data_IF_406381797528
#
_entry.id   IF_406381797528
#
_cell.length_a   1.000
_cell.length_b   1.000
_cell.length_c   1.000
_cell.angle_alpha   90.00
_cell.angle_beta   90.00
_cell.angle_gamma   90.00
#
_symmetry.space_group_name_H-M   'P 1'
#
loop_
_entity.id
_entity.type
_entity.pdbx_description
1 polymer ?
#
# COMPACT_ATOMS: atom_id res chain seq x y z
N UNK A 1 4.07 6.67 -3.59
CA UNK A 1 5.11 7.66 -4.84
C UNK A 1 6.00 8.78 -3.82
N UNK A 2 6.71 8.09 -2.75
CA UNK A 2 7.28 8.63 -1.81
C UNK A 2 8.98 8.20 -1.77
N UNK A 3 10.06 9.56 -1.94
CA UNK A 3 10.85 9.27 -1.88
C UNK A 3 12.02 10.26 -0.49
N UNK A 4 12.89 9.74 -0.08
CA UNK A 4 13.47 10.14 1.25
C UNK A 4 14.30 11.57 0.18
N UNK A 5 13.61 13.22 0.37
CA UNK A 5 14.64 13.76 -0.09
C UNK A 5 15.80 14.46 0.49
N UNK A 6 15.69 14.58 1.85
CA UNK A 6 16.77 14.66 2.92
C UNK A 6 16.75 13.78 3.93
N UNK A 7 17.59 13.62 4.68
CA UNK A 7 17.47 12.50 6.08
C UNK A 7 16.49 12.66 6.93
N UNK A 8 15.40 11.70 6.94
CA UNK A 8 14.20 11.55 7.52
C UNK A 8 12.81 12.56 7.06
N UNK A 9 12.96 13.15 6.01
CA UNK A 9 12.25 13.34 5.23
C UNK A 9 11.65 13.22 3.91
N UNK A 10 10.65 12.69 3.97
CA UNK A 10 9.95 12.25 2.88
C UNK A 10 9.48 12.74 1.82
N UNK A 11 9.48 13.44 1.04
CA UNK A 11 8.85 14.13 -0.32
C UNK A 11 7.69 12.93 -1.39
N UNK A 12 6.38 13.77 -1.33
CA UNK A 12 5.42 12.73 -2.49
C UNK A 12 4.17 13.49 -2.89
N UNK A 13 3.50 12.48 -3.78
CA UNK A 13 2.25 13.15 -4.04
C UNK A 13 1.36 12.45 -3.39
N UNK A 14 0.30 13.37 -2.93
CA UNK A 14 -1.13 12.91 -2.19
C UNK A 14 -2.29 13.68 -2.08
N UNK A 15 -3.30 13.32 -2.87
CA UNK A 15 -5.09 13.79 -3.05
C UNK A 15 -4.62 15.09 -4.28
N UNK A 16 -3.52 14.86 -5.12
CA UNK A 16 -3.38 16.08 -6.43
C UNK A 16 -1.98 16.82 -5.86
N UNK A 17 -1.49 16.94 -4.40
CA UNK A 17 -0.75 17.79 -3.64
C UNK A 17 0.38 17.34 -3.64
N UNK A 18 1.79 18.27 -3.31
CA UNK A 18 3.00 17.99 -3.42
C UNK A 18 3.45 18.14 -1.54
N UNK A 19 3.64 16.72 -1.28
CA UNK A 19 4.15 16.86 0.43
C UNK A 19 5.54 17.17 0.69
N UNK A 20 6.01 17.51 1.93
CA UNK A 20 7.19 17.05 2.35
C UNK A 20 6.44 16.36 3.88
N UNK A 21 6.89 15.28 3.97
CA UNK A 21 6.46 14.69 5.21
C UNK A 21 7.87 14.53 6.49
N UNK A 22 7.57 14.62 8.00
CA UNK A 22 8.97 14.56 8.75
C UNK A 22 8.26 14.14 9.92
N UNK A 23 8.89 13.11 10.92
CA UNK A 23 8.37 12.77 11.92
C UNK A 23 9.14 12.64 13.33
N UNK A 24 8.59 13.71 14.47
CA UNK A 24 9.76 12.54 15.52
C UNK A 24 9.06 11.28 16.19
N UNK A 25 9.21 11.86 17.63
CA UNK A 25 8.32 11.01 18.57
C UNK A 25 6.85 10.38 18.53
N UNK A 26 6.20 11.78 18.73
CA UNK A 26 4.83 11.88 18.77
C UNK A 26 4.41 12.71 17.82
N UNK A 27 4.80 13.33 16.84
CA UNK A 27 4.28 14.00 15.59
C UNK A 27 4.79 13.76 14.38
N UNK A 28 3.45 13.90 13.16
CA UNK A 28 4.16 14.09 11.93
C UNK A 28 3.74 15.39 11.39
N UNK A 29 5.33 15.87 11.01
CA UNK A 29 5.38 17.23 10.33
C UNK A 29 5.08 17.43 9.24
N UNK A 30 4.31 17.97 8.64
CA UNK A 30 4.50 18.25 6.68
C UNK A 30 4.44 19.75 6.34
N UNK A 31 4.49 19.68 5.59
CA UNK A 31 4.92 20.82 4.24
C UNK A 31 4.21 20.79 2.92
N UNK A 32 2.85 21.42 2.69
CA UNK A 32 1.90 20.79 1.13
C UNK A 32 2.52 22.07 0.35
N UNK A 33 2.85 21.88 -0.96
CA UNK A 33 3.39 22.96 -1.71
C UNK A 33 2.32 23.40 -2.58
N UNK A 34 2.02 24.78 -2.74
CA UNK A 34 1.10 25.03 -3.46
C UNK A 34 -0.18 25.73 -2.85
N UNK A 35 -0.35 25.64 -2.00
CA UNK A 35 -1.47 26.57 -0.94
C UNK A 35 -0.79 27.38 0.20
N UNK A 36 -1.32 28.27 0.02
CA UNK A 36 -0.91 29.60 1.21
C UNK A 36 -1.17 29.41 2.67
N UNK A 37 -1.95 28.22 3.03
CA UNK A 37 -1.96 27.58 4.40
C UNK A 37 -2.65 25.98 4.40
N UNK A 38 -2.47 25.42 5.37
CA UNK A 38 -2.82 24.20 5.59
C UNK A 38 -3.82 24.27 6.13
N UNK A 39 -5.27 23.50 5.84
CA UNK A 39 -6.93 23.72 6.88
C UNK A 39 -6.74 22.35 7.36
N UNK A 40 -7.99 22.33 8.27
CA UNK A 40 -8.56 21.21 8.68
C UNK A 40 -9.11 20.14 7.65
N UNK A 41 -9.23 19.97 6.59
CA UNK A 41 -9.03 19.25 5.69
C UNK A 41 -7.69 18.72 5.26
N UNK A 42 -6.47 19.26 5.15
CA UNK A 42 -5.31 19.20 4.35
C UNK A 42 -5.36 17.38 5.78
N UNK A 43 -5.06 18.09 6.86
CA UNK A 43 -4.79 17.68 8.21
C UNK A 43 -5.66 16.12 7.94
N UNK A 44 -6.73 16.04 7.29
CA UNK A 44 -8.36 14.73 7.26
C UNK A 44 -7.61 14.01 6.56
N UNK A 45 -7.23 14.32 5.25
CA UNK A 45 -5.99 13.89 4.04
C UNK A 45 -5.12 12.68 4.59
N UNK A 46 -4.55 13.66 5.37
CA UNK A 46 -3.31 12.73 6.04
C UNK A 46 -3.38 11.47 6.82
N UNK A 47 -4.80 11.96 7.91
CA UNK A 47 -5.36 11.41 8.92
C UNK A 47 -5.89 9.88 8.10
N UNK A 48 -6.61 9.80 7.03
CA UNK A 48 -6.93 9.07 6.06
C UNK A 48 -6.34 7.88 5.67
N UNK A 49 -5.26 9.02 5.26
CA UNK A 49 -4.32 8.26 3.90
C UNK A 49 -3.16 7.09 4.80
N UNK A 50 -2.78 7.60 6.67
CA UNK A 50 -2.11 6.77 7.00
C UNK A 50 -3.14 5.90 7.63
N UNK A 51 -4.14 5.86 8.36
CA UNK A 51 -5.52 5.18 8.55
C UNK A 51 -5.29 5.42 9.85
N UNK A 52 -4.72 6.58 10.87
CA UNK A 52 -4.22 6.87 12.18
C UNK A 52 -5.55 6.83 13.01
N UNK A 53 -6.42 6.66 12.67
CA UNK A 53 -8.06 5.97 13.94
C UNK A 53 -7.27 4.77 14.08
N UNK A 54 -7.19 4.00 13.05
CA UNK A 54 -6.40 2.54 13.91
C UNK A 54 -5.98 2.37 14.54
N UNK A 55 -5.83 1.70 15.40
CA UNK A 55 -5.46 1.19 17.21
C UNK A 55 -4.03 0.55 16.46
N UNK A 56 -3.06 0.84 16.15
CA UNK A 56 -1.87 0.03 15.59
C UNK A 56 -1.89 -0.79 16.60
N UNK A 57 -1.24 -0.74 18.00
CA UNK A 57 -0.66 -1.40 19.57
C UNK A 57 -1.46 -2.45 19.57
N UNK A 58 -2.95 -2.31 19.82
CA UNK A 58 -4.22 -3.56 19.85
C UNK A 58 -3.93 -4.39 18.91
N UNK A 59 -4.00 -4.31 17.66
CA UNK A 59 -3.45 -4.91 16.42
C UNK A 59 -2.44 -5.87 16.82
N UNK A 60 -1.20 -5.26 17.43
CA UNK A 60 0.50 -6.11 17.32
C UNK A 60 -0.21 -6.77 18.48
N UNK A 61 -0.47 -6.33 19.09
CA UNK A 61 -0.81 -7.60 20.42
C UNK A 61 -1.53 -8.45 20.37
N UNK A 62 -2.50 -8.58 19.50
CA UNK A 62 -3.73 -9.29 19.15
C UNK A 62 -2.82 -10.31 17.97
N UNK A 63 -2.23 -9.85 17.23
CA UNK A 63 -1.46 -10.67 16.37
C UNK A 63 0.01 -11.58 17.20
N UNK A 64 0.63 -10.98 17.56
CA UNK A 64 1.74 -11.70 18.56
C UNK A 64 1.37 -12.49 19.51
N UNK A 65 0.00 -12.29 20.32
CA UNK A 65 -0.56 -13.26 21.24
C UNK A 65 -0.68 -14.59 20.36
N UNK A 66 -1.20 -14.55 18.95
CA UNK A 66 -1.81 -15.78 18.13
C UNK A 66 -0.72 -16.18 17.54
N UNK A 67 0.60 -15.54 17.05
CA UNK A 67 1.79 -15.76 16.32
C UNK A 67 3.16 -15.50 16.50
N UNK A 68 3.67 -16.56 17.83
CA UNK A 68 5.05 -16.28 18.05
C UNK A 68 6.06 -15.90 16.81
N UNK A 69 5.71 -16.47 15.66
CA UNK A 69 6.93 -16.01 14.50
C UNK A 69 6.42 -14.16 14.57
N UNK A 70 5.39 -14.30 14.17
CA UNK A 70 4.85 -12.64 14.52
C UNK A 70 5.25 -11.66 15.31
N UNK A 71 5.71 -12.00 16.40
CA UNK A 71 5.85 -11.69 17.67
C UNK A 71 6.96 -11.31 17.74
N UNK A 72 8.21 -12.06 17.38
CA UNK A 72 9.76 -12.51 16.95
C UNK A 72 9.56 -11.03 15.87
N UNK A 73 9.48 -11.46 14.51
CA UNK A 73 9.74 -10.45 13.38
C UNK A 73 9.02 -8.69 13.98
N UNK A 74 7.93 -8.43 14.65
CA UNK A 74 7.31 -7.66 15.25
C UNK A 74 8.56 -7.07 16.02
N UNK A 75 9.81 -7.45 16.73
CA UNK A 75 9.79 -7.05 18.02
C UNK A 75 11.17 -6.07 16.92
N UNK A 76 11.91 -6.53 15.99
CA UNK A 76 12.88 -6.33 14.55
C UNK A 76 12.63 -5.01 14.47
N UNK A 77 11.71 -4.28 14.68
CA UNK A 77 11.07 -2.90 13.87
C UNK A 77 11.33 -2.08 15.17
N UNK A 78 11.72 -0.88 14.53
CA UNK A 78 11.85 0.31 15.01
C UNK A 78 10.47 0.70 16.04
N UNK A 79 10.83 0.48 17.40
CA UNK A 79 10.09 1.03 18.64
C UNK A 79 9.12 -0.56 18.88
N UNK A 80 9.30 -1.55 17.71
CA UNK A 80 8.23 -2.84 17.94
C UNK A 80 8.41 -3.10 19.52
N UNK A 81 9.50 -3.14 20.05
CA UNK A 81 9.53 -3.70 21.68
C UNK A 81 9.16 -2.74 22.56
N UNK A 82 8.78 -1.70 22.56
CA UNK A 82 7.73 -0.74 23.15
C UNK A 82 6.35 -1.04 23.11
N UNK A 83 5.98 -1.81 22.32
CA UNK A 83 4.63 -2.04 21.79
C UNK A 83 4.23 -3.01 23.12
N UNK A 84 4.88 -3.73 23.64
CA UNK A 84 4.97 -4.99 24.45
C UNK A 84 5.31 -4.78 26.02
N UNK A 85 4.90 -3.65 26.31
CA UNK A 85 4.96 -3.15 27.73
C UNK A 85 5.06 -4.43 28.94
N UNK A 86 6.31 -4.20 29.24
CA UNK A 86 6.76 -5.07 30.37
C UNK A 86 5.65 -5.53 31.96
N UNK A 87 4.95 -7.06 30.88
CA UNK A 87 4.71 -7.43 31.36
C UNK A 87 4.71 -8.54 32.22
N UNK A 88 5.58 -8.02 33.42
CA UNK A 88 6.30 -8.50 35.16
C UNK A 88 6.02 -7.70 36.47
N UNK A 89 5.36 -8.51 37.38
CA UNK A 89 4.78 -7.48 38.58
C UNK A 89 6.26 -7.30 39.31
N UNK A 90 6.30 -5.86 39.36
CA UNK A 90 7.34 -4.90 40.24
C UNK A 90 6.87 -3.95 40.42
N UNK A 91 7.50 -3.19 41.68
CA UNK A 91 7.39 -1.89 41.96
C UNK A 91 7.79 -0.86 40.84
N UNK A 92 7.25 0.17 40.04
CA UNK A 92 7.43 0.48 38.99
C UNK A 92 8.52 1.97 39.42
N UNK A 93 9.65 2.02 38.97
CA UNK A 93 10.32 3.25 38.43
C UNK A 93 10.20 3.26 36.68
N UNK A 94 9.66 3.46 36.26
CA UNK A 94 9.41 3.87 34.98
C UNK A 94 10.78 4.46 34.56
N UNK A 95 11.50 3.85 33.52
CA UNK A 95 12.93 4.66 33.20
C UNK A 95 12.04 5.86 31.67
N UNK A 96 12.06 7.06 31.91
CA UNK A 96 12.10 8.08 31.05
C UNK A 96 11.92 7.19 29.60
N UNK A 97 11.38 8.05 29.05
CA UNK A 97 11.16 7.34 27.68
C UNK A 97 12.88 7.72 26.72
N UNK A 98 13.45 6.93 26.20
CA UNK A 98 14.65 7.21 25.73
C UNK A 98 14.41 8.07 24.53
N UNK A 99 14.85 9.50 24.53
CA UNK A 99 14.86 10.80 23.39
C UNK A 99 15.01 10.03 22.13
N UNK A 100 16.07 8.94 21.18
CA UNK A 100 16.03 8.34 20.15
C UNK A 100 14.91 7.67 19.54
N UNK A 101 13.95 6.79 20.79
CA UNK A 101 13.12 5.66 19.96
C UNK A 101 11.84 6.19 19.19
N UNK A 102 12.27 5.94 18.23
CA UNK A 102 10.86 6.02 16.79
C UNK A 102 9.90 5.63 17.01
N UNK A 103 8.88 6.46 16.34
CA UNK A 103 7.52 5.87 16.44
C UNK A 103 7.10 4.37 15.74
N UNK A 104 6.61 3.58 16.26
CA UNK A 104 6.51 1.99 16.19
C UNK A 104 5.64 1.49 15.41
N UNK A 105 5.91 0.53 14.04
CA UNK A 105 4.81 -0.23 13.77
C UNK A 105 4.59 0.33 12.26
N UNK A 106 4.61 -0.83 11.63
CA UNK A 106 4.10 -0.78 9.64
C UNK A 106 2.65 -0.73 9.67
N UNK A 107 2.59 0.42 8.79
CA UNK A 107 1.20 1.04 8.70
C UNK A 107 0.93 0.24 7.20
N UNK A 108 -0.52 0.08 6.84
CA UNK A 108 -1.13 -0.05 6.06
C UNK A 108 -1.64 1.29 4.74
N UNK A 109 -1.15 1.99 3.93
CA UNK A 109 -1.69 3.29 3.63
C UNK A 109 -2.96 3.14 2.98
N UNK A 110 -4.26 4.28 2.92
CA UNK A 110 -4.97 4.70 2.34
C UNK A 110 -5.21 5.09 0.98
N UNK A 111 -4.83 4.39 -0.14
CA UNK A 111 -4.80 4.74 -1.50
C UNK A 111 -5.49 5.53 -2.23
N UNK A 112 -5.39 6.08 -3.33
CA UNK A 112 -6.28 6.36 -4.07
C UNK A 112 -7.01 5.09 -5.08
N UNK A 113 -7.84 4.76 -5.40
CA UNK A 113 -7.76 3.33 -6.07
C UNK A 113 -7.52 2.97 -7.72
N UNK A 114 -7.31 4.19 -8.47
CA UNK A 114 -6.80 4.28 -9.67
C UNK A 114 -5.27 4.19 -9.69
N UNK A 115 -4.91 5.00 -8.70
CA UNK A 115 -3.19 5.22 -8.71
C UNK A 115 -3.02 3.76 -8.01
N UNK A 116 -3.48 2.95 -6.84
CA UNK A 116 -2.88 1.52 -6.29
C UNK A 116 -2.56 0.76 -7.56
N UNK A 117 -4.29 0.49 -8.18
CA UNK A 117 -4.37 -0.62 -9.47
C UNK A 117 -3.36 0.15 -10.54
N UNK A 118 -3.27 0.74 -11.02
CA UNK A 118 -2.74 0.90 -12.46
C UNK A 118 -1.07 0.83 -11.91
N UNK A 119 -0.64 1.36 -10.79
CA UNK A 119 0.41 1.33 -10.06
C UNK A 119 1.23 -0.55 -9.50
N UNK A 120 -0.06 -1.70 -8.99
CA UNK A 120 0.02 -2.42 -9.22
C UNK A 120 -0.07 -3.42 -10.42
N UNK A 121 -0.74 -3.09 -11.16
CA UNK A 121 -0.44 -3.96 -12.82
C UNK A 121 0.87 -3.73 -13.34
N UNK A 122 1.87 -2.83 -12.84
CA UNK A 122 3.00 -2.57 -12.91
C UNK A 122 4.17 -3.73 -12.11
N UNK A 123 3.78 -4.13 -11.10
CA UNK A 123 4.74 -5.14 -10.42
C UNK A 123 4.50 -6.43 -10.27
N UNK A 124 3.98 -6.88 -11.69
CA UNK A 124 3.91 -8.28 -12.07
C UNK A 124 5.67 -8.70 -12.41
N UNK A 125 6.18 -9.67 -12.47
CA UNK A 125 7.27 -9.79 -12.46
C UNK A 125 8.39 -8.64 -12.44
N UNK A 126 8.69 -8.02 -11.88
CA UNK A 126 9.14 -6.88 -11.25
C UNK A 126 9.59 -6.99 -10.03
N UNK A 127 10.45 -5.56 -10.06
CA UNK A 127 11.24 -4.76 -8.90
C UNK A 127 11.25 -3.80 -8.53
N UNK A 128 11.37 -3.50 -6.96
CA UNK A 128 10.62 -1.86 -6.86
C UNK A 128 11.06 -0.74 -7.36
N UNK A 129 12.54 -0.80 -7.85
CA UNK A 129 13.45 0.40 -8.09
C UNK A 129 12.78 0.37 -9.63
N UNK A 130 12.82 -0.71 -10.33
CA UNK A 130 12.28 -0.35 -11.43
C UNK A 130 10.73 0.37 -11.93
N UNK A 131 9.77 -0.63 -11.01
CA UNK A 131 8.53 -0.22 -10.70
C UNK A 131 8.39 1.44 -10.32
N UNK A 132 9.33 1.97 -9.43
CA UNK A 132 8.98 3.30 -8.83
C UNK A 132 9.63 4.39 -10.34
N UNK A 133 10.36 4.06 -11.29
CA UNK A 133 10.93 4.45 -12.07
C UNK A 133 9.70 4.67 -13.31
N UNK A 134 9.31 3.52 -13.73
CA UNK A 134 8.06 3.46 -14.55
C UNK A 134 6.54 4.27 -13.91
N UNK A 135 6.53 4.51 -12.77
CA UNK A 135 5.18 5.03 -12.21
C UNK A 135 5.83 6.64 -12.21
N UNK A 136 7.58 6.98 -12.20
CA UNK A 136 7.32 8.16 -12.12
C UNK A 136 7.32 8.75 -13.58
N UNK A 137 7.90 8.04 -14.65
CA UNK A 137 7.90 8.33 -15.95
C UNK A 137 6.43 8.37 -16.81
N UNK A 138 5.20 7.37 -16.04
CA UNK A 138 4.17 7.58 -16.57
C UNK A 138 3.42 8.62 -16.09
N UNK A 139 3.68 9.16 -14.78
CA UNK A 139 3.29 10.69 -14.00
C UNK A 139 3.72 11.96 -14.99
N UNK A 140 5.23 11.76 -15.69
CA UNK A 140 5.37 12.95 -16.35
C UNK A 140 5.12 12.74 -17.67
N UNK A 141 4.43 11.74 -18.56
CA UNK A 141 3.99 11.54 -19.72
C UNK A 141 2.69 11.79 -19.65
N UNK A 142 1.93 11.66 -18.87
CA UNK A 142 0.61 11.64 -18.65
C UNK A 142 -0.34 12.45 -17.36
N UNK A 143 0.33 12.85 -16.51
CA UNK A 143 0.05 13.41 -15.29
C UNK A 143 -0.24 14.97 -15.91
N UNK A 144 -0.68 15.79 -15.02
CA UNK A 144 -0.50 17.33 -14.90
C UNK A 144 0.44 17.56 -14.30
N UNK A 145 1.51 18.11 -14.68
CA UNK A 145 2.21 19.29 -13.51
C UNK A 145 1.67 19.75 -12.71
N UNK A 146 2.44 19.56 -11.23
CA UNK A 146 2.17 20.32 -9.76
C UNK A 146 2.83 21.27 -9.52
N UNK A 147 4.00 20.97 -9.50
CA UNK A 147 5.12 21.93 -9.51
C UNK A 147 6.51 21.84 -9.42
N UNK A 148 7.23 22.47 -9.35
CA UNK A 148 8.37 22.34 -9.54
C UNK A 148 9.41 22.66 -7.88
N UNK A 149 10.34 21.72 -7.51
CA UNK A 149 11.14 21.53 -6.66
C UNK A 149 12.19 21.55 -6.51
N UNK A 150 13.74 22.01 -5.85
CA UNK A 150 14.96 21.35 -6.76
C UNK A 150 14.74 21.09 -8.09
N UNK A 151 14.22 21.55 -9.11
CA UNK A 151 14.87 21.47 -10.74
C UNK A 151 13.94 20.11 -10.38
N UNK A 152 13.37 19.49 -9.84
CA UNK A 152 12.09 18.00 -10.23
C UNK A 152 10.94 18.68 -10.38
N UNK A 153 10.10 18.00 -11.56
CA UNK A 153 8.89 18.35 -11.90
C UNK A 153 8.33 17.23 -11.10
N UNK A 154 7.00 17.32 -10.16
CA UNK A 154 6.16 16.27 -9.97
C UNK A 154 4.80 16.73 -10.77
N UNK A 155 4.39 15.69 -10.63
CA UNK A 155 2.93 15.33 -11.59
C UNK A 155 1.81 14.73 -10.72
N UNK A 156 0.35 14.83 -10.96
CA UNK A 156 -0.41 14.57 -10.72
C UNK A 156 -0.25 12.63 -11.35
N UNK A 157 -0.95 11.83 -10.91
CA UNK A 157 -1.23 10.39 -11.48
C UNK A 157 -1.97 10.95 -12.13
N UNK A 158 -2.15 10.39 -13.59
CA UNK A 158 -2.76 10.58 -14.90
C UNK A 158 -4.27 10.09 -14.46
N UNK A 159 -5.66 10.62 -15.03
CA UNK A 159 -6.96 10.30 -15.10
C UNK A 159 -6.51 8.66 -16.42
N UNK A 160 -7.73 8.06 -15.21
CA UNK A 160 -8.00 6.59 -16.08
C UNK A 160 -8.08 7.15 -18.18
N UNK A 161 -9.32 8.43 -18.30
CA UNK A 161 -9.24 8.87 -19.47
C UNK A 161 -7.38 9.54 -20.55
N UNK A 162 -7.05 10.14 -19.61
CA UNK A 162 -5.33 10.42 -20.22
C UNK A 162 -4.80 9.39 -20.75
N UNK A 163 -4.93 7.83 -19.95
CA UNK A 163 -4.44 6.38 -20.56
C UNK A 163 -5.24 5.74 -21.21
N UNK A 164 -6.65 6.25 -21.47
CA UNK A 164 -7.92 5.46 -22.30
C UNK A 164 -7.58 5.63 -24.48
N UNK A 165 -6.52 6.79 -24.53
CA UNK A 165 -6.10 7.53 -25.27
C UNK A 165 -5.48 6.30 -26.49
N UNK A 166 -5.84 7.04 -27.66
CA UNK A 166 -5.20 6.20 -29.20
C UNK A 166 -3.79 5.91 -29.11
N UNK A 167 -3.10 6.00 -28.96
CA UNK A 167 -1.62 6.13 -28.54
C UNK A 167 -1.00 5.97 -27.18
N UNK A 168 -1.97 5.73 -26.52
CA UNK A 168 -1.35 5.81 -24.86
C UNK A 168 -0.29 4.07 -25.08
N UNK A 169 -1.03 3.23 -25.55
CA UNK A 169 -0.06 1.76 -25.32
C UNK A 169 1.02 1.92 -25.67
N UNK A 170 1.30 2.17 -27.02
CA UNK A 170 2.87 2.98 -28.12
C UNK A 170 3.52 4.20 -27.40
N UNK A 171 2.86 5.11 -26.53
CA UNK A 171 3.89 5.72 -25.56
C UNK A 171 4.23 4.97 -24.49
N UNK A 172 3.45 4.38 -23.69
CA UNK A 172 3.77 3.42 -22.56
C UNK A 172 4.99 2.33 -22.59
N UNK A 173 5.27 1.41 -24.33
CA UNK A 173 6.12 0.71 -24.68
C UNK A 173 6.98 1.72 -24.31
N UNK A 174 7.45 2.86 -25.84
CA UNK A 174 8.65 3.92 -25.52
C UNK A 174 8.94 4.23 -24.13
N UNK A 175 8.09 4.01 -22.97
CA UNK A 175 8.14 4.97 -22.10
C UNK A 175 9.36 3.05 -20.89
N UNK A 176 9.30 2.00 -21.36
CA UNK A 176 9.77 0.73 -21.15
C UNK A 176 8.72 -0.19 -20.21
N UNK A 177 7.57 0.30 -20.63
CA UNK A 177 6.90 -0.83 -19.84
C UNK A 177 6.51 -2.11 -19.98
N UNK A 178 6.98 -2.47 -21.41
CA UNK A 178 7.08 -3.83 -22.09
C UNK A 178 5.46 -4.31 -22.30
N UNK A 179 5.38 -5.80 -22.01
CA UNK A 179 4.12 -5.64 -22.30
C UNK A 179 2.49 -5.42 -21.15
N UNK A 180 3.28 -4.87 -20.43
CA UNK A 180 2.17 -4.41 -19.04
C UNK A 180 1.91 -2.89 -19.59
N UNK A 181 1.90 -2.17 -21.05
CA UNK A 181 1.97 -0.97 -21.28
C UNK A 181 0.38 -1.57 -21.74
N UNK A 182 0.25 -2.71 -22.54
CA UNK A 182 -1.58 -3.04 -22.68
C UNK A 182 -2.46 -3.23 -21.72
N UNK A 183 -1.94 -3.56 -20.72
CA UNK A 183 -2.78 -3.97 -19.12
C UNK A 183 -3.21 -2.70 -18.76
N UNK A 184 -2.10 -1.55 -18.89
CA UNK A 184 -1.85 -0.23 -18.11
C UNK A 184 -3.28 0.20 -19.03
N UNK A 185 -3.23 0.55 -20.24
CA UNK A 185 -4.02 1.35 -21.23
C UNK A 185 -5.03 0.46 -21.22
N UNK A 186 -5.17 -1.12 -21.30
CA UNK A 186 -6.34 -1.41 -21.29
C UNK A 186 -7.46 -1.32 -20.03
N UNK A 187 -6.88 -1.71 -18.98
CA UNK A 187 -7.69 -1.30 -17.81
C UNK A 187 -7.85 0.13 -17.60
N UNK A 188 -7.19 0.82 -18.30
CA UNK A 188 -7.22 2.38 -17.49
C UNK A 188 -8.95 2.90 -18.93
N UNK A 189 -8.56 2.35 -19.67
CA UNK A 189 -9.68 2.04 -20.99
C UNK A 189 -11.27 1.42 -20.14
N UNK A 190 -10.96 0.38 -20.14
CA UNK A 190 -12.05 -0.40 -19.05
C UNK A 190 -12.96 0.54 -18.21
N UNK A 191 -12.05 0.98 -17.11
CA UNK A 191 -12.32 2.14 -16.38
C UNK A 191 -13.10 3.11 -16.51
N UNK A 192 -12.32 3.86 -17.78
CA UNK A 192 -13.06 5.28 -18.06
C UNK A 192 -14.76 5.14 -19.09
N UNK A 193 -14.71 3.79 -19.64
CA UNK A 193 -15.89 3.44 -20.35
C UNK A 193 -16.81 2.63 -19.69
N UNK A 194 -16.73 2.02 -18.43
CA UNK A 194 -17.32 1.50 -17.21
C UNK A 194 -17.51 2.24 -16.19
N UNK A 195 -16.84 1.72 -14.82
CA UNK A 195 -17.10 2.06 -13.45
C UNK A 195 -17.04 3.60 -13.57
N UNK A 196 -16.02 4.23 -14.38
CA UNK A 196 -14.92 5.34 -13.39
C UNK A 196 -14.12 5.08 -12.34
N UNK A 197 -13.64 6.45 -12.39
CA UNK A 197 -12.92 6.53 -11.25
C UNK A 197 -13.40 6.34 -9.78
N UNK A 198 -14.75 7.00 -9.78
CA UNK A 198 -15.81 6.58 -8.38
C UNK A 198 -16.29 5.44 -8.32
N UNK A 199 -16.52 4.93 -9.57
CA UNK A 199 -17.04 3.44 -9.37
C UNK A 199 -15.85 2.73 -8.41
N UNK A 200 -14.82 2.72 -8.54
CA UNK A 200 -13.78 2.30 -7.79
C UNK A 200 -13.74 2.39 -6.80
N UNK A 201 -13.34 3.82 -6.34
CA UNK A 201 -14.04 4.16 -4.98
C UNK A 201 -14.83 3.71 -4.50
N UNK A 202 -16.41 3.47 -4.92
CA UNK A 202 -17.52 2.94 -3.84
C UNK A 202 -17.41 1.17 -3.91
N UNK A 203 -15.92 0.95 -4.43
CA UNK A 203 -15.77 -0.84 -3.78
C UNK A 203 -15.29 -0.70 -2.81
N UNK A 204 -15.03 0.27 -1.98
CA UNK A 204 -14.58 0.40 -0.50
C UNK A 204 -16.01 0.09 -0.12
N UNK A 205 -16.80 0.09 -0.56
CA UNK A 205 -18.22 -0.17 0.65
C UNK A 205 -18.77 -2.07 0.22
N UNK A 206 -18.41 -2.50 -1.19
CA UNK A 206 -18.97 -3.66 -1.28
C UNK A 206 -18.02 -4.89 -0.57
N UNK A 207 -18.63 -5.96 -0.19
CA UNK A 207 -18.33 -7.29 0.50
C UNK A 207 -16.54 -7.61 -0.44
N UNK A 208 -14.95 -7.88 0.21
CA UNK A 208 -13.94 -8.00 -0.24
C UNK A 208 -13.85 -8.72 -1.30
N UNK A 209 -14.79 -10.17 -1.55
CA UNK A 209 -15.00 -11.44 -2.51
C UNK A 209 -15.53 -10.43 -3.71
N UNK A 210 -16.44 -9.29 -3.90
CA UNK A 210 -17.22 -8.57 -4.69
C UNK A 210 -16.12 -8.09 -5.36
N UNK A 211 -15.24 -6.99 -4.71
CA UNK A 211 -14.63 -5.71 -4.78
C UNK A 211 -13.42 -7.03 -5.72
N UNK A 212 -12.68 -7.95 -5.38
CA UNK A 212 -11.91 -8.74 -5.54
C UNK A 212 -12.48 -9.40 -7.10
N UNK A 213 -13.61 -10.13 -7.66
CA UNK A 213 -13.59 -10.12 -8.35
C UNK A 213 -14.03 -9.45 -9.60
N UNK A 214 -14.79 -8.07 -9.12
CA UNK A 214 -14.89 -7.00 -10.35
C UNK A 214 -13.34 -6.44 -10.37
N UNK A 215 -12.18 -6.42 -9.32
CA UNK A 215 -10.74 -6.07 -10.12
C UNK A 215 -10.02 -7.26 -11.58
N UNK A 216 -10.60 -8.05 -10.75
CA UNK A 216 -10.22 -9.65 -11.50
C UNK A 216 -10.79 -9.29 -12.95
N UNK A 217 -11.49 -8.56 -13.59
CA UNK A 217 -12.28 -8.46 -14.41
C UNK A 217 -11.31 -7.55 -15.82
N UNK A 218 -10.16 -7.08 -14.87
CA UNK A 218 -9.95 -5.61 -15.43
C UNK A 218 -8.47 -6.77 -16.40
N UNK A 219 -8.20 -6.05 -17.33
CA UNK A 219 -6.93 -6.55 -18.37
C UNK A 219 -5.32 -6.22 -17.38
N UNK A 220 -5.03 -7.41 -17.17
CA UNK A 220 -3.70 -7.70 -16.65
C UNK A 220 -4.13 -7.71 -15.18
N UNK A 221 -4.85 -8.07 -14.43
CA UNK A 221 -5.55 -8.27 -12.93
C UNK A 221 -5.30 -9.34 -12.41
N UNK A 222 -4.64 -10.06 -11.55
CA UNK A 222 -5.14 -11.19 -11.31
C UNK A 222 -4.88 -10.62 -9.74
N UNK A 223 -5.55 -12.77 -9.29
CA UNK A 223 -5.81 -12.58 -7.85
C UNK A 223 -4.80 -11.56 -7.16
N UNK A 224 -3.20 -11.64 -7.35
CA UNK A 224 -2.33 -10.98 -6.06
C UNK A 224 -2.67 -9.69 -6.24
N UNK A 225 -3.24 -9.14 -7.48
CA UNK A 225 -2.96 -7.97 -7.65
C UNK A 225 -4.35 -7.55 -7.32
N UNK A 226 -5.19 -8.09 -7.18
CA UNK A 226 -6.92 -7.66 -6.85
C UNK A 226 -7.03 -7.31 -5.35
N UNK A 227 -5.83 -8.54 -4.55
CA UNK A 227 -6.04 -7.92 -3.37
C UNK A 227 -5.12 -7.25 -3.00
N UNK A 228 -3.84 -7.02 -3.07
CA UNK A 228 -3.03 -5.68 -3.26
C UNK A 228 -3.49 -4.26 -2.84
N UNK A 229 -4.95 -4.10 -4.25
CA UNK A 229 -5.60 -3.04 -4.17
C UNK A 229 -6.61 -3.16 -3.11
N UNK A 230 -7.47 -4.52 -3.03
CA UNK A 230 -8.24 -4.74 -1.79
C UNK A 230 -7.64 -4.14 -0.75
N UNK A 231 -6.19 -4.16 -0.03
CA UNK A 231 -6.15 -3.85 1.08
C UNK A 231 -5.29 -2.75 1.07
N UNK A 232 -4.96 -2.08 0.24
CA UNK A 232 -3.93 -0.99 -0.05
C UNK A 232 -5.02 0.47 -0.54
N UNK A 233 -6.14 -0.06 -0.83
CA UNK A 233 -6.99 1.21 -1.30
C UNK A 233 -8.39 1.02 -1.46
N UNK A 234 -9.08 -0.48 -1.20
CA UNK A 234 -10.74 -0.34 -0.94
C UNK A 234 -10.68 -0.78 0.20
N UNK A 235 -10.40 -0.41 1.30
CA UNK A 235 -10.26 -0.75 3.10
C UNK A 235 -10.99 -2.08 3.22
N UNK A 236 -10.47 -3.16 2.64
CA UNK A 236 -10.34 -4.93 2.66
C UNK A 236 -9.42 -5.34 3.27
N UNK A 237 -9.11 -4.92 4.57
CA UNK A 237 -8.20 -5.32 5.79
C UNK A 237 -7.66 -6.51 6.00
N UNK A 238 -8.70 -7.47 5.54
CA UNK A 238 -8.47 -8.86 5.57
C UNK A 238 -7.95 -9.58 4.05
N UNK A 239 -7.45 -8.90 3.45
CA UNK A 239 -6.97 -9.33 1.64
C UNK A 239 -5.98 -9.61 2.13
N UNK A 240 -5.41 -11.04 1.56
CA UNK A 240 -3.88 -11.03 2.21
C UNK A 240 -3.67 -11.27 0.75
N UNK A 241 -2.55 -10.43 -0.02
CA UNK A 241 -2.01 -10.57 -1.07
C UNK A 241 -0.92 -11.62 -1.51
N UNK A 242 -1.17 -13.00 -1.89
CA UNK A 242 -0.05 -14.06 -2.00
C UNK A 242 0.73 -13.65 -3.21
N UNK A 243 2.28 -13.49 -2.87
CA UNK A 243 3.20 -14.06 -4.28
C UNK A 243 3.71 -14.72 -4.00
N UNK A 244 4.95 -15.13 -4.23
CA UNK A 244 5.88 -16.36 -4.74
C UNK A 244 6.71 -16.34 -3.40
N UNK A 245 6.94 -15.01 -2.80
CA UNK A 245 7.43 -14.56 -1.24
C UNK A 245 6.40 -15.35 -0.15
N UNK A 246 5.34 -14.47 -0.16
CA UNK A 246 4.44 -14.92 0.96
C UNK A 246 4.25 -16.58 0.58
N UNK A 247 3.89 -17.23 -0.57
CA UNK A 247 3.86 -19.12 -0.77
C UNK A 247 5.09 -19.22 0.02
N UNK A 248 6.32 -19.18 -0.15
CA UNK A 248 7.71 -19.43 0.75
C UNK A 248 7.20 -19.08 1.90
N UNK A 249 7.23 -17.89 2.77
CA UNK A 249 7.04 -17.64 3.89
C UNK A 249 5.95 -18.96 4.80
N UNK A 250 4.97 -19.06 4.14
CA UNK A 250 3.39 -20.12 4.14
C UNK A 250 3.98 -21.27 4.29
N UNK A 251 4.54 -21.98 3.67
CA UNK A 251 5.44 -23.37 3.40
C UNK A 251 6.65 -23.43 4.32
N UNK A 252 7.73 -22.64 4.38
CA UNK A 252 8.95 -22.83 5.28
C UNK A 252 8.31 -22.64 6.68
N UNK A 253 7.69 -21.46 7.14
CA UNK A 253 7.63 -21.28 8.58
C UNK A 253 5.96 -21.62 9.31
N UNK A 254 5.26 -21.80 8.34
CA UNK A 254 3.82 -22.14 9.04
C UNK A 254 3.58 -23.58 8.45
N UNK A 255 3.95 -24.37 7.32
CA UNK A 255 3.60 -25.43 7.20
C UNK A 255 2.13 -25.90 6.28
N UNK A 256 1.88 -24.69 5.45
CA UNK A 256 0.76 -24.43 5.14
C UNK A 256 1.16 -25.06 3.55
N UNK A 257 0.07 -25.41 3.07
CA UNK A 257 0.04 -25.90 1.88
C UNK A 257 1.45 -26.35 0.98
N UNK A 258 1.69 -27.25 2.16
CA UNK A 258 3.24 -28.60 1.58
C UNK A 258 3.06 -29.37 0.39
N UNK A 259 2.06 -29.99 -0.31
CA UNK A 259 1.66 -30.45 -1.23
C UNK A 259 1.81 -29.65 -2.51
N UNK A 260 1.47 -28.14 -2.49
CA UNK A 260 1.27 -27.56 -3.70
C UNK A 260 2.44 -27.27 -4.97
N UNK A 261 2.23 -27.43 -6.21
CA UNK A 261 3.55 -27.32 -6.87
C UNK A 261 3.58 -26.20 -7.46
N UNK A 262 2.36 -25.58 -7.66
CA UNK A 262 2.13 -24.08 -8.02
C UNK A 262 1.07 -22.99 -7.23
N UNK A 263 1.52 -21.63 -7.75
CA UNK A 263 0.83 -20.69 -7.39
C UNK A 263 -0.88 -20.64 -7.83
N UNK A 264 -1.73 -21.73 -7.51
CA UNK A 264 -3.04 -21.89 -8.10
C UNK A 264 -4.21 -21.00 -7.79
N UNK A 265 -5.09 -20.58 -8.55
CA UNK A 265 -6.25 -19.56 -7.39
C UNK A 265 -6.45 -20.56 -6.15
N UNK A 266 -6.81 -21.70 -5.97
CA UNK A 266 -6.57 -22.56 -4.69
C UNK A 266 -6.18 -22.38 -4.10
N UNK A 267 -4.82 -22.07 -3.79
CA UNK A 267 -3.33 -22.28 -3.26
C UNK A 267 -3.46 -20.93 -3.02
N UNK A 268 -3.58 -19.48 -3.68
CA UNK A 268 -4.19 -18.40 -2.96
C UNK A 268 -4.88 -18.54 -2.07
N UNK A 269 -5.97 -19.07 -2.48
CA UNK A 269 -7.23 -19.20 -1.39
C UNK A 269 -7.11 -19.38 -0.05
N UNK A 270 -6.17 -21.01 -0.47
CA UNK A 270 -5.94 -21.61 1.08
C UNK A 270 -4.27 -20.80 1.67
N UNK A 271 -4.10 -20.14 1.34
CA UNK A 271 -3.01 -19.27 2.22
C UNK A 271 -3.61 -18.33 2.56
N UNK A 272 -4.84 -17.44 2.01
CA UNK A 272 -5.14 -15.99 2.56
C UNK A 272 -6.17 -16.63 3.79
N UNK A 273 -6.90 -17.86 3.55
CA UNK A 273 -7.56 -18.33 4.64
C UNK A 273 -7.13 -18.53 5.61
N UNK A 274 -5.82 -19.69 5.50
CA UNK A 274 -4.80 -20.19 6.56
C UNK A 274 -4.40 -18.25 7.45
N UNK A 275 -4.06 -17.49 6.84
CA UNK A 275 -3.77 -16.12 7.30
C UNK A 275 -4.82 -15.42 8.17
N UNK A 276 -5.97 -15.64 7.29
CA UNK A 276 -6.97 -14.91 7.97
C UNK A 276 -7.52 -15.70 9.17
N UNK A 277 -7.72 -16.77 9.41
CA UNK A 277 -8.23 -17.27 10.45
C UNK A 277 -7.03 -17.07 11.68
N UNK A 278 -5.32 -17.32 10.96
CA UNK A 278 -4.49 -16.96 12.42
C UNK A 278 -4.61 -15.42 12.78
N UNK A 279 -4.81 -14.59 11.90
CA UNK A 279 -4.36 -13.08 12.29
C UNK A 279 -5.69 -12.08 12.26
N UNK A 280 -6.90 -12.74 11.71
CA UNK A 280 -8.49 -12.30 12.34
C UNK A 280 -8.71 -11.35 10.85
N UNK A 281 -9.62 -10.13 10.91
CA UNK A 281 -9.89 -9.28 9.88
C UNK A 281 -9.10 -8.21 9.45
N UNK A 282 -7.93 -8.28 10.06
CA UNK A 282 -6.43 -7.18 9.87
C UNK A 282 -5.49 -7.57 9.41
N UNK A 283 -5.91 -9.53 8.82
CA UNK A 283 -4.71 -10.10 8.34
C UNK A 283 -3.65 -9.71 7.24
N UNK A 284 -4.11 -8.66 6.38
CA UNK A 284 -3.67 -8.14 5.43
C UNK A 284 -2.59 -7.21 5.99
N UNK A 285 -2.97 -6.22 6.96
CA UNK A 285 -2.00 -5.81 7.59
C UNK A 285 -0.60 -6.14 8.24
N UNK A 286 -0.96 -7.52 9.22
CA UNK A 286 -0.20 -8.21 9.78
C UNK A 286 0.70 -8.66 8.48
N UNK A 287 0.75 -9.04 7.55
CA UNK A 287 1.48 -9.45 6.42
C UNK A 287 2.34 -8.24 5.70
N UNK A 288 1.75 -6.64 5.87
CA UNK A 288 2.58 -5.91 5.76
C UNK A 288 3.78 -5.72 6.64
N UNK A 289 4.04 -6.44 7.95
CA UNK A 289 4.80 -6.10 9.15
C UNK A 289 5.70 -7.55 8.50
#
# INVERSE_FOLDING_TARGET
RWRESSPGAWTGVLGGRVWTLVQDRDRLWYTVYGEETPGPETDQLLRDYFQLDVGLPALYRAWGAADPLFRRVAGDFPGGAALWGSGGGGSAQRAPPDPSARPAGVRVLRQDPVECLLSFICTSNNHVARIAAMIERLCQAFGRRLCHLDNRPFHAFPSPAALAGADAEAKLRALGFGYRARFVSGSARAIAEGLGAEGLRRLRAVPYAEARRVLCALPGVGTKVADCVCLMALDKAEAVPVDTHVWRIARQRYGAVLGARSLTARVHQEIGDFFRGLWGPYAGWAQAV
#
